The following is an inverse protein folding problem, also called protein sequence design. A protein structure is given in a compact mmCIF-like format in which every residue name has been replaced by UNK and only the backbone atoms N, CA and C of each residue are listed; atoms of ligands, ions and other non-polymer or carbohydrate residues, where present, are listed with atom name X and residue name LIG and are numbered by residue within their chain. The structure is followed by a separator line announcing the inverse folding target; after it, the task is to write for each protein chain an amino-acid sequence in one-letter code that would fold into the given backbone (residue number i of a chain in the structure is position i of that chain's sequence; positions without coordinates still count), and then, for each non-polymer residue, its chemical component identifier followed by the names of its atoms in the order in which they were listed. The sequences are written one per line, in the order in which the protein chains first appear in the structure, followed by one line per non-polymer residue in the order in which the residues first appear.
data_IF_192752471298
#
_entry.id   IF_192752471298
#
_cell.length_a   1.000
_cell.length_b   1.000
_cell.length_c   1.000
_cell.angle_alpha   90.00
_cell.angle_beta   90.00
_cell.angle_gamma   90.00
#
_symmetry.space_group_name_H-M   'P 1'
#
loop_
_entity.id
_entity.type
_entity.pdbx_description
1 polymer ?
#
# COMPACT_ATOMS: atom_id res chain seq x y z
N UNK A 1 17.85 12.53 -9.94
CA UNK A 1 17.01 10.83 -10.35
C UNK A 1 16.72 11.18 -11.96
N UNK A 2 16.90 10.47 -11.96
CA UNK A 2 17.05 10.27 -13.87
C UNK A 2 15.43 9.94 -14.21
N UNK A 3 14.77 10.83 -15.15
CA UNK A 3 13.59 11.31 -15.31
C UNK A 3 12.71 9.50 -15.71
N UNK A 4 13.60 8.69 -16.24
CA UNK A 4 13.54 7.39 -17.08
C UNK A 4 12.80 6.08 -16.00
N UNK A 5 13.51 6.38 -14.37
CA UNK A 5 13.29 5.73 -13.72
C UNK A 5 11.84 5.98 -13.18
N UNK A 6 11.13 6.94 -13.20
CA UNK A 6 9.60 7.24 -12.79
C UNK A 6 8.73 7.36 -13.94
N UNK A 7 8.82 7.01 -14.85
CA UNK A 7 8.29 7.18 -16.73
C UNK A 7 6.57 6.23 -16.11
N UNK A 8 6.67 5.36 -15.39
CA UNK A 8 5.44 4.62 -15.10
C UNK A 8 4.63 5.65 -14.25
N UNK A 9 5.01 6.42 -13.66
CA UNK A 9 3.39 7.24 -12.99
C UNK A 9 3.26 8.19 -13.91
N UNK A 10 2.02 8.79 -13.49
CA UNK A 10 1.44 9.96 -14.07
C UNK A 10 2.37 10.97 -13.40
N UNK A 11 1.84 12.07 -14.79
CA UNK A 11 2.91 13.49 -15.10
C UNK A 11 2.72 14.09 -13.85
N UNK A 12 1.52 14.16 -13.04
CA UNK A 12 1.17 14.71 -12.19
C UNK A 12 1.68 13.99 -10.35
N UNK A 13 2.34 12.89 -11.03
CA UNK A 13 2.43 12.81 -9.28
C UNK A 13 4.10 12.67 -9.45
N UNK A 14 4.48 12.53 -11.01
CA UNK A 14 5.94 12.85 -11.03
C UNK A 14 6.48 14.15 -10.47
N UNK A 15 5.64 15.45 -10.80
CA UNK A 15 5.94 16.29 -10.93
C UNK A 15 5.96 16.81 -9.21
N UNK A 16 5.22 15.72 -8.11
CA UNK A 16 4.99 16.04 -7.06
C UNK A 16 6.36 15.31 -5.89
N UNK A 17 7.04 14.41 -6.71
CA UNK A 17 7.80 13.99 -6.14
C UNK A 17 9.10 14.62 -5.37
N UNK A 18 9.08 14.64 -3.86
CA UNK A 18 9.48 15.52 -3.10
C UNK A 18 9.26 16.68 -2.65
N UNK A 19 8.21 16.77 -2.79
CA UNK A 19 7.55 18.28 -2.36
C UNK A 19 6.37 17.75 -1.46
N UNK A 20 6.45 18.71 -0.34
CA UNK A 20 5.56 19.03 1.00
C UNK A 20 4.18 18.99 0.34
N UNK A 21 3.87 19.79 -0.37
CA UNK A 21 2.35 20.00 -1.13
C UNK A 21 1.89 19.05 -2.20
N UNK A 22 1.52 17.94 -1.69
CA UNK A 22 0.54 17.51 -2.52
C UNK A 22 -0.88 17.48 -2.42
N UNK A 23 -1.54 17.78 -3.31
CA UNK A 23 -3.06 18.17 -3.74
C UNK A 23 -3.42 17.59 -5.02
N UNK A 24 -3.94 16.29 -4.50
CA UNK A 24 -4.49 15.95 -5.71
C UNK A 24 -6.22 16.50 -5.90
N UNK A 25 -6.52 17.30 -7.17
CA UNK A 25 -7.58 17.35 -7.25
C UNK A 25 -8.30 16.16 -8.03
N UNK A 26 -8.66 15.30 -7.16
CA UNK A 26 -9.53 14.39 -7.62
C UNK A 26 -11.00 14.07 -6.63
N UNK A 27 -12.09 14.59 -7.43
CA UNK A 27 -13.32 14.17 -6.81
C UNK A 27 -12.91 13.22 -6.16
N UNK A 28 -13.74 13.11 -4.32
CA UNK A 28 -13.53 12.34 -3.34
C UNK A 28 -14.66 11.36 -3.59
N UNK A 29 -15.50 11.88 -4.76
CA UNK A 29 -16.91 11.36 -4.76
C UNK A 29 -16.67 9.43 -5.08
N UNK A 30 -15.65 9.08 -5.52
CA UNK A 30 -14.72 7.71 -5.56
C UNK A 30 -14.31 6.91 -4.70
N UNK A 31 -14.23 7.38 -3.25
CA UNK A 31 -13.63 6.38 -2.05
C UNK A 31 -14.72 5.48 -1.86
N UNK A 32 -15.00 4.57 -2.37
CA UNK A 32 -15.59 2.95 -2.39
C UNK A 32 -15.48 2.39 -1.79
N UNK A 33 -13.90 2.85 -0.25
CA UNK A 33 -13.95 2.30 0.75
C UNK A 33 -13.43 3.04 1.99
N UNK A 34 -14.14 4.23 1.91
CA UNK A 34 -14.02 4.93 3.10
C UNK A 34 -14.52 4.53 3.77
N UNK A 35 -13.90 4.16 5.34
CA UNK A 35 -14.46 4.08 6.36
C UNK A 35 -14.50 3.11 7.00
N UNK A 36 -14.40 1.78 5.65
CA UNK A 36 -14.51 0.77 5.86
C UNK A 36 -13.65 0.03 6.52
N UNK A 37 -13.50 -0.97 7.28
CA UNK A 37 -12.85 -2.05 8.12
C UNK A 37 -12.48 -3.14 7.13
N UNK A 38 -11.16 -3.65 7.26
CA UNK A 38 -10.34 -4.75 6.82
C UNK A 38 -11.14 -5.73 6.33
N UNK A 39 -12.03 -6.61 7.80
CA UNK A 39 -12.65 -7.65 7.44
C UNK A 39 -13.72 -7.68 6.64
N UNK A 40 -14.47 -6.10 6.53
CA UNK A 40 -15.66 -6.06 5.46
C UNK A 40 -15.59 -5.94 3.76
N UNK A 41 -14.13 -5.52 4.17
CA UNK A 41 -12.89 -5.26 2.42
C UNK A 41 -13.10 -6.69 1.63
N UNK A 42 -12.33 -7.36 2.45
CA UNK A 42 -12.29 -8.51 2.07
C UNK A 42 -13.74 -9.37 1.72
N UNK A 43 -14.56 -9.08 2.92
CA UNK A 43 -15.89 -10.07 2.47
C UNK A 43 -16.22 -9.48 1.20
N UNK A 44 -16.42 -7.98 0.62
CA UNK A 44 -16.92 -7.27 -0.20
C UNK A 44 -16.28 -7.06 -1.45
N UNK A 45 -15.00 -8.67 -1.32
CA UNK A 45 -13.76 -7.86 -2.21
C UNK A 45 -14.26 -7.90 -3.98
N UNK A 46 -15.36 -8.81 -4.33
CA UNK A 46 -15.93 -8.83 -5.62
C UNK A 46 -16.84 -7.60 -5.78
N UNK A 47 -17.72 -7.33 -4.95
CA UNK A 47 -18.55 -5.93 -5.44
C UNK A 47 -17.71 -4.97 -5.25
N UNK A 48 -16.35 -4.56 -4.65
CA UNK A 48 -15.74 -3.46 -4.83
C UNK A 48 -15.09 -3.18 -6.21
N UNK A 49 -15.23 -4.44 -7.08
CA UNK A 49 -14.11 -4.93 -8.31
C UNK A 49 -14.04 -3.47 -8.63
N UNK A 50 -14.75 -2.34 -8.87
CA UNK A 50 -14.61 -1.20 -9.82
C UNK A 50 -14.00 -0.22 -8.73
N UNK A 51 -13.55 -0.19 -7.58
CA UNK A 51 -12.90 0.48 -6.59
C UNK A 51 -11.52 0.06 -6.40
N UNK A 52 -11.61 -1.06 -6.60
CA UNK A 52 -10.04 -1.87 -6.29
C UNK A 52 -8.69 -1.63 -6.96
N UNK A 53 -8.07 -1.11 -6.56
CA UNK A 53 -6.95 -0.83 -7.02
C UNK A 53 -5.92 -2.25 -7.59
N UNK A 54 -6.02 -2.35 -8.84
CA UNK A 54 -5.21 -3.72 -9.13
C UNK A 54 -3.99 -4.03 -8.83
N UNK A 55 -3.40 -5.11 -8.10
CA UNK A 55 -2.56 -5.51 -7.54
C UNK A 55 -2.11 -5.09 -6.14
N UNK A 56 -3.37 -4.43 -5.49
CA UNK A 56 -3.36 -4.50 -4.30
C UNK A 56 -4.00 -5.79 -3.82
N UNK A 57 -3.61 -6.38 -2.67
CA UNK A 57 -3.68 -7.74 -1.68
C UNK A 57 -4.07 -7.26 -0.67
N UNK A 58 -5.25 -7.43 0.04
CA UNK A 58 -5.95 -6.94 1.58
C UNK A 58 -6.49 -8.81 1.92
N UNK A 59 -5.60 -9.32 2.92
CA UNK A 59 -5.41 -10.58 3.41
C UNK A 59 -6.02 -10.86 4.87
N UNK A 60 -6.64 -11.57 5.72
CA UNK A 60 -6.81 -11.95 6.55
C UNK A 60 -5.31 -12.51 7.41
N UNK A 61 -5.32 -12.07 8.96
CA UNK A 61 -3.78 -12.84 9.07
C UNK A 61 -3.94 -13.26 9.45
N UNK A 62 -3.33 -14.58 10.13
CA UNK A 62 -3.28 -16.11 10.34
C UNK A 62 -2.87 -16.02 12.06
N UNK A 63 -3.49 -15.71 12.80
CA UNK A 63 -3.28 -15.00 14.53
C UNK A 63 -3.92 -16.62 15.03
N UNK A 64 -3.09 -17.01 16.14
CA UNK A 64 -3.50 -17.84 16.97
C UNK A 64 -3.68 -18.21 18.23
N UNK A 65 -4.22 -17.45 19.41
CA UNK A 65 -4.34 -17.75 20.59
C UNK A 65 -3.36 -18.40 21.62
N UNK A 66 -2.90 -18.17 22.48
CA UNK A 66 -2.27 -19.03 23.11
C UNK A 66 -2.70 -18.83 24.74
N UNK A 67 -3.68 -19.07 25.19
CA UNK A 67 -4.51 -18.69 26.30
C UNK A 67 -3.73 -17.60 26.99
N UNK A 68 -3.51 -17.51 28.25
CA UNK A 68 -3.23 -16.70 29.11
C UNK A 68 -1.38 -16.19 28.34
N UNK A 69 -1.07 -16.82 27.68
CA UNK A 69 0.41 -16.47 27.24
C UNK A 69 0.53 -15.12 26.05
N UNK A 70 -0.62 -15.21 25.22
CA UNK A 70 -0.59 -13.98 24.37
C UNK A 70 -0.98 -14.90 23.13
N UNK A 71 -0.39 -14.44 21.87
CA UNK A 71 -0.79 -15.03 20.00
C UNK A 71 0.55 -15.43 19.87
N UNK A 72 -0.01 -16.55 18.93
CA UNK A 72 1.42 -16.43 17.31
C UNK A 72 0.95 -15.50 16.34
N UNK A 73 1.56 -15.26 16.09
CA UNK A 73 1.10 -14.67 14.35
C UNK A 73 2.35 -14.87 12.97
N UNK A 74 1.33 -15.16 11.75
CA UNK A 74 2.61 -15.57 10.92
C UNK A 74 2.29 -14.69 9.96
N UNK A 75 3.65 -14.22 9.43
CA UNK A 75 3.50 -13.02 8.45
C UNK A 75 3.44 -13.61 6.99
N UNK A 76 4.27 -14.82 6.57
CA UNK A 76 4.27 -15.56 5.39
C UNK A 76 4.57 -16.92 5.37
N UNK A 77 4.06 -17.73 4.64
CA UNK A 77 5.03 -19.19 4.21
C UNK A 77 5.22 -19.21 2.61
N UNK A 78 6.57 -19.79 3.19
CA UNK A 78 6.69 -19.94 1.15
C UNK A 78 6.17 -21.15 0.28
N UNK A 79 5.76 -22.23 0.78
CA UNK A 79 4.87 -23.00 -0.13
C UNK A 79 3.31 -22.71 0.22
N UNK A 80 2.68 -21.43 0.91
CA UNK A 80 1.11 -21.24 0.74
C UNK A 80 0.67 -19.75 1.26
N UNK A 81 -0.47 -19.67 1.39
CA UNK A 81 -0.68 -18.15 1.15
C UNK A 81 -0.54 -16.97 0.33
N UNK A 82 -1.10 -15.70 0.73
CA UNK A 82 -0.90 -14.78 -0.47
C UNK A 82 0.40 -14.21 -0.98
N UNK A 83 1.91 -14.22 0.03
CA UNK A 83 2.83 -14.18 -0.51
C UNK A 83 3.52 -14.97 -1.39
N UNK A 84 2.83 -16.45 -1.49
CA UNK A 84 3.19 -17.74 -2.27
C UNK A 84 2.24 -17.18 -3.39
N UNK A 85 1.07 -17.31 -3.36
CA UNK A 85 0.16 -17.18 -4.85
C UNK A 85 0.92 -15.87 -5.45
N UNK A 86 1.35 -14.96 -5.50
CA UNK A 86 1.74 -13.63 -5.84
C UNK A 86 3.22 -14.00 -6.63
N UNK A 87 3.55 -15.21 -5.81
CA UNK A 87 5.28 -15.61 -5.83
C UNK A 87 6.32 -14.12 -5.42
N UNK A 88 5.74 -13.52 -3.98
CA UNK A 88 6.59 -12.86 -3.58
C UNK A 88 7.03 -13.01 -2.84
N UNK A 89 8.64 -12.78 -2.35
CA UNK A 89 9.05 -13.38 -1.16
C UNK A 89 9.90 -12.47 -0.75
N UNK A 90 10.01 -11.52 0.53
CA UNK A 90 10.59 -10.36 0.37
C UNK A 90 12.34 -10.63 1.12
N UNK A 91 13.15 -9.67 0.42
CA UNK A 91 14.52 -9.73 0.86
C UNK A 91 15.00 -9.24 1.59
N UNK A 92 14.24 -7.65 1.75
CA UNK A 92 14.13 -7.22 3.75
C UNK A 92 12.94 -7.20 4.38
N UNK A 93 13.18 -7.12 5.80
CA UNK A 93 12.12 -7.27 6.83
C UNK A 93 12.41 -5.65 7.85
N UNK A 94 11.82 -5.44 7.67
CA UNK A 94 11.39 -4.02 9.22
C UNK A 94 10.51 -3.89 9.64
N UNK A 95 10.67 -2.83 10.53
CA UNK A 95 9.45 -2.99 12.00
C UNK A 95 9.54 -1.18 11.94
N UNK A 96 8.52 -0.63 12.00
CA UNK A 96 7.94 0.67 12.11
C UNK A 96 6.99 1.01 13.04
N UNK A 97 7.28 1.92 13.86
CA UNK A 97 6.32 2.62 14.97
C UNK A 97 5.67 3.60 14.29
N UNK A 98 4.84 4.05 14.81
CA UNK A 98 3.54 5.11 14.46
C UNK A 98 3.25 5.77 15.84
N UNK A 99 3.88 6.94 16.17
CA UNK A 99 2.63 7.60 16.98
C UNK A 99 1.66 7.51 17.47
N UNK A 100 0.77 7.52 18.01
CA UNK A 100 -0.48 7.95 17.93
C UNK A 100 -0.96 9.53 17.78
N UNK A 101 -2.15 9.72 16.86
CA UNK A 101 -1.98 11.07 16.20
C UNK A 101 -1.30 11.34 15.15
N UNK A 102 -0.23 10.49 14.68
CA UNK A 102 0.48 10.57 13.04
C UNK A 102 0.44 10.22 12.25
N UNK A 103 0.97 10.08 11.19
CA UNK A 103 0.80 9.15 9.83
C UNK A 103 2.10 9.31 9.32
N UNK A 104 2.52 8.52 8.14
CA UNK A 104 3.66 8.06 7.74
C UNK A 104 3.11 8.33 6.23
N UNK A 105 3.99 9.12 4.82
CA UNK A 105 3.87 8.80 3.52
C UNK A 105 3.58 10.24 3.20
N UNK A 106 3.07 10.79 2.08
CA UNK A 106 2.83 9.18 1.03
C UNK A 106 4.50 8.89 0.65
N UNK A 107 4.35 7.52 0.73
CA UNK A 107 5.90 6.97 -0.14
C UNK A 107 5.19 6.26 -1.69
N UNK A 108 6.06 5.86 -2.63
CA UNK A 108 5.83 5.65 -3.84
C UNK A 108 7.24 5.01 -4.24
N UNK A 109 7.06 4.03 -5.06
CA UNK A 109 8.05 3.13 -5.51
C UNK A 109 7.77 3.65 -7.25
N UNK A 110 8.96 3.66 -7.64
CA UNK A 110 8.85 3.80 -9.28
C UNK A 110 8.73 2.22 -9.86
N UNK A 111 7.72 1.95 -10.66
CA UNK A 111 7.46 0.41 -11.20
C UNK A 111 8.44 0.22 -12.45
N UNK A 112 8.99 -0.66 -13.04
CA UNK A 112 9.73 -1.27 -13.66
C UNK A 112 8.96 -1.34 -14.58
N UNK A 113 9.56 -0.70 -16.01
CA UNK A 113 8.70 -0.66 -17.27
C UNK A 113 9.55 -1.52 -18.25
N UNK A 114 10.24 -2.17 -18.53
CA UNK A 114 10.56 -3.08 -19.90
C UNK A 114 11.20 -2.70 -21.09
N UNK A 115 12.00 -2.56 -21.50
CA UNK A 115 12.98 -1.93 -22.47
C UNK A 115 11.86 -2.35 -23.79
N UNK A 116 11.14 -1.30 -24.65
CA UNK A 116 10.26 -1.04 -25.83
C UNK A 116 9.05 -1.36 -25.51
N UNK A 117 8.55 -1.25 -24.27
CA UNK A 117 7.34 -1.62 -23.85
C UNK A 117 6.66 -0.12 -23.14
N UNK A 118 5.42 0.19 -23.87
CA UNK A 118 5.12 1.59 -22.98
C UNK A 118 4.47 0.95 -21.69
N UNK A 119 4.80 2.51 -20.92
CA UNK A 119 4.34 1.52 -19.30
C UNK A 119 2.32 1.24 -19.37
N UNK A 120 1.32 1.81 -19.62
CA UNK A 120 0.29 1.69 -20.20
C UNK A 120 0.21 0.18 -20.83
N UNK A 121 1.08 -0.20 -21.51
CA UNK A 121 0.84 -1.39 -22.61
C UNK A 121 1.34 -2.49 -21.06
N UNK A 122 2.46 -2.65 -20.21
CA UNK A 122 2.89 -2.81 -19.69
C UNK A 122 2.40 -3.20 -18.51
N UNK A 123 1.27 -2.05 -17.60
CA UNK A 123 0.76 -2.65 -16.43
C UNK A 123 -0.68 -3.05 -17.05
N UNK A 124 -1.33 -3.04 -18.38
CA UNK A 124 -2.53 -3.22 -18.78
C UNK A 124 -2.38 -5.22 -18.75
N UNK A 125 -1.16 -5.61 -19.41
CA UNK A 125 -0.76 -7.11 -18.83
C UNK A 125 -0.29 -7.25 -17.86
N UNK A 126 0.40 -6.70 -17.01
CA UNK A 126 0.41 -7.09 -15.39
C UNK A 126 -0.39 -7.57 -14.77
N UNK A 127 -1.63 -6.39 -14.67
CA UNK A 127 -2.78 -6.42 -13.53
C UNK A 127 -3.89 -6.98 -14.24
N UNK A 128 -4.42 -6.71 -15.40
CA UNK A 128 -5.78 -7.07 -16.89
C UNK A 128 -5.67 -7.90 -17.33
N UNK A 129 -4.79 -8.03 -17.97
CA UNK A 129 -4.90 -9.42 -19.41
C UNK A 129 -4.20 -10.83 -18.48
N UNK A 130 -2.75 -10.45 -17.83
CA UNK A 130 -2.33 -12.19 -16.95
C UNK A 130 -2.45 -11.63 -15.44
N UNK A 131 -3.29 -10.86 -14.75
CA UNK A 131 -2.89 -10.78 -13.29
C UNK A 131 -2.49 -11.60 -12.49
N UNK A 132 -2.86 -13.22 -12.87
CA UNK A 132 -2.12 -14.45 -12.21
C UNK A 132 -0.58 -15.17 -12.89
N UNK A 133 -0.56 -14.54 -13.70
CA UNK A 133 1.20 -14.60 -14.08
C UNK A 133 2.17 -13.58 -13.04
N UNK A 134 2.23 -14.34 -11.87
CA UNK A 134 3.51 -13.82 -11.36
C UNK A 134 5.33 -13.83 -11.83
N UNK A 135 5.21 -14.56 -12.87
CA UNK A 135 6.42 -14.70 -13.28
C UNK A 135 6.31 -13.49 -14.30
N UNK A 136 6.09 -12.70 -14.63
CA UNK A 136 5.54 -11.31 -15.36
C UNK A 136 6.44 -10.11 -14.02
N UNK A 137 5.77 -10.63 -12.60
CA UNK A 137 6.06 -9.48 -11.62
C UNK A 137 7.57 -9.32 -11.40
N UNK A 138 7.98 -8.00 -11.79
CA UNK A 138 10.06 -7.51 -11.61
C UNK A 138 9.73 -7.24 -9.96
N UNK A 139 10.43 -8.12 -9.01
CA UNK A 139 10.44 -8.19 -7.84
C UNK A 139 11.95 -7.86 -7.94
N UNK A 140 12.14 -8.22 -8.14
CA UNK A 140 14.21 -8.01 -8.44
C UNK A 140 14.88 -6.68 -9.07
N UNK A 141 13.33 -5.61 -9.60
CA UNK A 141 13.63 -4.50 -10.24
C UNK A 141 12.55 -3.54 -9.94
N UNK A 142 11.74 -3.83 -9.39
CA UNK A 142 10.68 -3.00 -8.18
C UNK A 142 10.54 -3.18 -7.13
N UNK A 143 9.94 -2.07 -6.27
CA UNK A 143 9.67 -2.23 -4.63
C UNK A 143 8.02 -2.70 -4.81
N UNK A 144 7.83 -3.92 -4.15
CA UNK A 144 6.37 -4.18 -3.70
C UNK A 144 6.63 -4.22 -2.19
N UNK A 145 5.59 -4.02 -1.70
CA UNK A 145 5.66 -4.12 -0.15
C UNK A 145 4.51 -5.35 0.62
N UNK A 146 4.95 -5.95 1.14
CA UNK A 146 4.03 -6.57 2.29
C UNK A 146 4.08 -5.88 3.81
N UNK A 147 3.11 -5.32 4.35
CA UNK A 147 2.59 -4.89 5.42
C UNK A 147 1.88 -5.45 6.32
N UNK A 148 2.10 -6.02 7.76
CA UNK A 148 1.80 -6.30 9.03
C UNK A 148 1.27 -5.25 10.22
N UNK A 149 0.00 -5.06 10.26
CA UNK A 149 0.24 -4.19 11.81
C UNK A 149 0.09 -5.02 12.98
N UNK A 150 1.06 -5.00 13.99
CA UNK A 150 0.86 -6.09 15.12
C UNK A 150 0.54 -5.52 16.29
N UNK A 151 -0.16 -4.31 16.38
CA UNK A 151 -0.46 -3.40 17.08
C UNK A 151 -1.10 -2.34 17.04
N UNK A 152 -2.06 -1.63 17.51
CA UNK A 152 -3.09 -1.03 17.47
C UNK A 152 -3.79 -0.93 15.95
N UNK A 153 -4.18 0.44 15.28
CA UNK A 153 -5.22 0.64 14.60
C UNK A 153 -4.45 1.71 13.02
N UNK A 154 -4.64 1.28 12.19
CA UNK A 154 -4.28 1.82 10.80
C UNK A 154 -5.32 2.50 10.00
N UNK A 155 -5.33 3.48 9.72
CA UNK A 155 -6.18 3.84 8.60
C UNK A 155 -4.91 4.30 7.34
N UNK A 156 -5.65 3.91 6.35
CA UNK A 156 -4.21 3.60 5.44
C UNK A 156 -5.24 4.20 3.78
N UNK A 157 -4.42 5.22 3.14
CA UNK A 157 -4.37 5.56 2.08
C UNK A 157 -4.48 5.08 1.25
N UNK A 158 -4.66 4.74 -0.09
CA UNK A 158 -3.79 3.94 -1.38
C UNK A 158 -4.49 4.90 -2.85
N UNK A 159 -3.17 5.31 -3.34
CA UNK A 159 -3.56 5.91 -4.68
C UNK A 159 -2.98 5.38 -5.81
N UNK A 160 -3.60 4.63 -7.01
CA UNK A 160 -3.09 4.41 -8.16
C UNK A 160 -2.46 5.73 -9.07
N UNK A 161 -1.42 5.63 -8.81
CA UNK A 161 -0.48 6.76 -9.96
C UNK A 161 0.39 6.26 -11.25
N UNK A 162 -0.29 5.24 -11.55
CA UNK A 162 0.43 4.18 -12.63
C UNK A 162 -0.20 5.05 -13.90
N UNK A 163 0.48 4.82 -14.46
CA UNK A 163 -0.25 6.13 -15.89
C UNK A 163 -0.48 4.77 -16.64
N UNK A 164 -2.00 5.55 -17.43
CA UNK A 164 -2.83 4.52 -17.96
C UNK A 164 -3.31 3.59 -17.72
N UNK A 165 -3.42 3.73 -16.13
CA UNK A 165 -4.14 2.64 -14.98
C UNK A 165 -5.51 3.77 -14.77
N UNK A 166 -6.90 3.52 -14.73
CA UNK A 166 -7.45 4.27 -13.85
C UNK A 166 -7.31 4.72 -12.31
N UNK A 167 -6.87 6.01 -11.94
CA UNK A 167 -6.71 6.39 -11.18
C UNK A 167 -7.68 6.20 -9.89
N UNK A 168 -7.27 5.32 -9.09
CA UNK A 168 -8.67 4.67 -7.68
C UNK A 168 -8.02 5.17 -6.67
N UNK A 169 -8.87 5.33 -5.82
CA UNK A 169 -8.52 5.73 -4.28
C UNK A 169 -8.90 4.48 -3.30
N UNK A 170 -8.11 4.32 -2.64
CA UNK A 170 -8.67 3.17 -1.47
C UNK A 170 -8.03 3.74 -0.17
N UNK A 171 -9.24 3.55 0.77
CA UNK A 171 -8.79 3.99 2.12
C UNK A 171 -9.91 3.45 2.42
N UNK A 172 -9.45 2.71 4.12
CA UNK A 172 -9.40 1.25 4.69
C UNK A 172 -9.04 1.66 6.40
N UNK A 173 -9.75 0.76 7.25
CA UNK A 173 -9.04 0.39 8.39
C UNK A 173 -8.40 -0.68 8.75
N UNK A 174 -7.30 -1.11 9.30
CA UNK A 174 -6.93 -2.48 9.77
C UNK A 174 -6.28 -1.81 10.84
N UNK A 175 -6.94 -3.42 11.88
CA UNK A 175 -6.39 -3.45 12.95
C UNK A 175 -5.45 -4.12 13.67
N UNK A 176 -4.42 -4.05 14.52
CA UNK A 176 -3.59 -4.78 14.62
C UNK A 176 -3.55 -6.25 15.13
N UNK A 177 -2.91 -6.74 15.69
CA UNK A 177 -2.56 -8.54 15.56
C UNK A 177 -2.95 -7.98 17.18
N UNK A 178 -3.06 -7.92 18.01
CA UNK A 178 -3.35 -7.28 19.34
C UNK A 178 -4.78 -7.07 19.74
N UNK A 179 -6.13 -6.66 18.65
CA UNK A 179 -7.22 -6.43 18.32
C UNK A 179 -8.07 -7.99 18.25
N UNK A 180 -7.38 -9.30 17.43
CA UNK A 180 -8.01 -10.19 17.42
C UNK A 180 -9.09 -10.12 16.88
N UNK A 181 -9.43 -9.87 15.94
CA UNK A 181 -10.60 -9.37 15.11
C UNK A 181 -10.74 -9.78 13.57
N UNK A 182 -11.68 -9.74 12.83
CA UNK A 182 -11.83 -9.98 11.42
C UNK A 182 -11.19 -8.86 10.45
N UNK A 183 -10.97 -7.96 11.32
CA UNK A 183 -9.84 -6.43 10.70
C UNK A 183 -8.46 -6.65 11.11
N UNK A 184 -8.25 -7.61 11.41
CA UNK A 184 -6.68 -8.03 11.29
C UNK A 184 -6.51 -8.80 9.84
N UNK A 185 -5.41 -8.06 9.36
CA UNK A 185 -5.22 -7.78 7.88
C UNK A 185 -3.71 -7.31 7.64
N UNK A 186 -2.99 -8.71 6.45
CA UNK A 186 -2.09 -7.89 5.69
C UNK A 186 -2.37 -6.97 4.41
N UNK A 187 -1.84 -6.33 3.94
CA UNK A 187 -1.44 -6.08 2.73
C UNK A 187 -0.51 -6.06 1.92
N UNK A 188 -0.73 -5.84 0.58
CA UNK A 188 0.52 -6.12 -0.39
C UNK A 188 -0.04 -5.29 -1.16
N UNK A 189 1.54 -4.01 -1.40
CA UNK A 189 1.54 -2.84 -1.95
C UNK A 189 1.99 -3.22 -3.43
N UNK A 190 2.01 -2.75 -4.84
CA UNK A 190 2.26 -2.95 -5.80
C UNK A 190 3.23 -1.45 -5.85
N UNK A 191 4.20 -1.65 -7.13
CA UNK A 191 5.22 -0.08 -7.34
C UNK A 191 4.22 0.56 -7.94
N UNK A 192 4.22 2.17 -7.80
CA UNK A 192 3.04 3.01 -8.70
C UNK A 192 2.09 3.45 -8.16
N UNK A 193 2.16 2.67 -6.29
CA UNK A 193 0.35 2.80 -5.88
C UNK A 193 1.65 3.72 -4.36
N UNK A 194 1.16 4.92 -4.59
CA UNK A 194 1.45 5.86 -3.32
C UNK A 194 0.12 5.18 -2.42
N UNK A 195 1.06 5.09 -0.92
CA UNK A 195 0.44 5.02 0.39
C UNK A 195 0.96 6.06 1.47
N UNK A 196 0.06 5.96 2.09
CA UNK A 196 0.09 6.97 3.61
C UNK A 196 -0.53 5.51 4.99
N UNK A 197 -0.04 5.87 5.92
CA UNK A 197 -0.54 5.43 7.45
C UNK A 197 -1.20 6.15 8.18
N UNK A 198 -1.89 6.07 9.26
CA UNK A 198 -2.32 6.58 10.21
C UNK A 198 -2.79 6.16 11.34
N UNK A 199 -2.10 6.06 12.61
CA UNK A 199 -2.44 5.29 13.59
C UNK A 199 -3.59 6.20 14.29
N UNK A 200 -4.59 5.54 14.68
CA UNK A 200 -6.16 5.85 14.65
C UNK A 200 -6.46 4.88 16.25
N UNK A 201 -7.26 5.69 17.01
CA UNK A 201 -7.52 5.22 18.46
C UNK A 201 -6.93 5.63 19.47
N UNK A 202 -5.97 6.99 19.53
CA UNK A 202 -5.49 7.56 20.39
C UNK A 202 -4.04 5.98 21.18
N UNK A 203 -3.47 5.45 20.34
CA UNK A 203 -3.07 4.41 20.31
C UNK A 203 -1.21 4.95 19.01
N UNK A 204 -0.42 4.47 20.10
CA UNK A 204 0.83 4.04 18.83
C UNK A 204 0.56 2.62 18.11
N UNK A 205 0.57 2.87 16.95
CA UNK A 205 0.83 1.19 15.86
C UNK A 205 1.96 1.19 15.30
N UNK A 206 2.12 -0.38 15.45
CA UNK A 206 3.58 -1.01 15.50
C UNK A 206 2.98 -2.11 13.77
N UNK A 207 4.07 -1.35 12.50
CA UNK A 207 3.67 -2.14 11.39
C UNK A 207 5.34 -3.01 11.40
N UNK A 208 5.08 -4.23 10.65
CA UNK A 208 6.10 -5.19 10.24
C UNK A 208 5.46 -5.33 8.58
N UNK A 209 6.81 -4.75 8.03
CA UNK A 209 6.90 -5.13 6.64
C UNK A 209 8.15 -5.73 6.11
N UNK A 210 7.51 -6.39 4.77
CA UNK A 210 8.86 -7.11 3.99
C UNK A 210 8.58 -6.46 2.31
N UNK A 211 9.95 -6.14 1.70
CA UNK A 211 10.24 -5.47 0.71
C UNK A 211 10.76 -6.39 -0.02
N UNK A 212 9.78 -6.32 -1.20
CA UNK A 212 11.00 -7.28 -2.81
C UNK A 212 12.25 -7.05 -2.92
N UNK A 213 12.92 -6.12 -2.88
CA UNK A 213 14.06 -5.52 -2.72
C UNK A 213 14.43 -4.84 -1.24
N UNK A 214 16.07 -4.62 -1.44
CA UNK A 214 16.58 -4.11 -0.28
C UNK A 214 16.45 -2.49 -0.53
N UNK A 215 16.87 -1.63 0.52
CA UNK A 215 16.21 -0.41 0.40
C UNK A 215 17.12 0.33 -0.57
N UNK A 216 17.16 0.85 -1.46
CA UNK A 216 17.69 1.73 -2.24
C UNK A 216 17.17 3.12 -2.43
N UNK A 217 18.17 4.17 -1.95
CA UNK A 217 17.23 5.72 -2.14
C UNK A 217 16.38 6.09 -3.35
N UNK A 218 17.22 5.28 -4.66
CA UNK A 218 16.74 5.94 -5.97
C UNK A 218 15.91 5.29 -5.99
N UNK A 219 15.10 4.20 -5.49
CA UNK A 219 13.53 3.58 -5.51
C UNK A 219 12.69 4.17 -4.57
N UNK A 220 13.15 5.29 -3.73
CA UNK A 220 12.06 5.72 -2.55
C UNK A 220 11.73 7.43 -2.94
N UNK A 221 10.22 6.98 -3.24
CA UNK A 221 9.53 8.12 -3.75
C UNK A 221 9.14 8.67 -2.62
N UNK A 222 8.64 9.88 -2.32
CA UNK A 222 8.17 10.42 -0.86
C UNK A 222 7.20 12.30 -1.88
N UNK A 223 5.93 11.78 -1.99
CA UNK A 223 4.62 12.52 -2.34
C UNK A 223 3.83 13.22 -0.71
N UNK A 224 3.90 14.66 -1.36
CA UNK A 224 3.47 15.28 0.74
C UNK A 224 4.02 14.67 1.87
N UNK A 225 5.38 14.71 1.72
CA UNK A 225 6.06 14.22 2.82
C UNK A 225 6.52 15.14 3.94
N UNK A 226 5.08 16.19 4.28
CA UNK A 226 5.12 16.85 5.61
C UNK A 226 5.20 16.30 7.00
N UNK A 227 6.32 14.96 7.25
CA UNK A 227 5.98 14.37 7.86
C UNK A 227 7.05 14.59 9.25
N UNK A 228 8.29 15.06 8.56
CA UNK A 228 8.93 15.34 9.63
C UNK A 228 8.81 16.45 10.54
N UNK A 229 7.58 17.09 10.31
CA UNK A 229 7.30 18.55 11.43
C UNK A 229 6.20 19.04 11.43
N UNK A 230 5.06 18.20 10.49
CA UNK A 230 3.77 18.71 10.89
C UNK A 230 2.33 17.21 10.89
N UNK A 231 1.52 17.07 12.09
CA UNK A 231 0.87 15.96 11.57
C UNK A 231 0.01 16.35 10.27
N UNK A 232 -0.03 15.04 9.48
CA UNK A 232 -1.23 14.96 8.36
C UNK A 232 -2.60 15.64 8.81
N UNK A 233 -2.89 16.33 7.75
CA UNK A 233 -4.31 17.08 8.16
C UNK A 233 -4.90 15.92 8.87
N UNK A 234 -5.99 15.92 9.75
CA UNK A 234 -6.98 15.39 10.35
C UNK A 234 -8.11 14.62 8.98
N UNK A 235 -8.02 15.11 8.39
CA UNK A 235 -8.38 14.80 7.05
C UNK A 235 -7.85 14.67 5.94
N UNK A 236 -7.56 13.46 5.48
CA UNK A 236 -6.91 12.66 4.21
C UNK A 236 -7.27 13.64 3.18
N UNK A 237 -8.56 13.88 3.09
CA UNK A 237 -9.35 15.15 2.05
C UNK A 237 -8.51 15.88 1.19
N UNK A 238 -7.14 16.67 2.11
CA UNK A 238 -6.67 17.50 1.65
C UNK A 238 -5.27 17.24 1.15
N UNK A 239 -5.43 15.87 1.11
CA UNK A 239 -4.26 15.15 0.03
C UNK A 239 -4.48 14.81 -1.31
N UNK A 240 -6.06 14.12 -1.64
CA UNK A 240 -6.55 13.92 -2.34
C UNK A 240 -7.36 14.68 -3.31
N UNK A 241 -7.68 15.81 -2.63
CA UNK A 241 -8.42 17.02 -3.20
C UNK A 241 -9.47 16.96 -3.19
N UNK A 242 -10.23 16.96 -2.35
CA UNK A 242 -11.81 17.50 -1.46
C UNK A 242 -11.29 18.45 -2.22
N UNK A 243 -12.53 18.84 -3.15
CA UNK A 243 -12.38 20.75 -3.36
C UNK A 243 -13.91 21.15 -2.10
#
# INVERSE_FOLDING_TARGET
MTNELWQGLRPEARAKLGQRDYSLKTPVERLGTTGMEAGEIIAKRAELASVWIPGVEIFPRRIFPQRHRGFFGEFGRMDEGPLHAIGLWPRQWATARMFSGTAKGFHIHPPHIPEGVTPEAWFRRLFIDEPQNFALRPYDREQWDAMFFVEGNVEILLVDERVGMQRRVMRLIIEGDDQRGPNNAGIILPSGVAHAFRAEGGRDAIMVYGTSMQFNPDFEGRIADSVERAPLPPDWQAYIGAS
#
